data_IF_010527397421
#
_entry.id   IF_010527397421
#
_cell.length_a   1.000
_cell.length_b   1.000
_cell.length_c   1.000
_cell.angle_alpha   90.00
_cell.angle_beta   90.00
_cell.angle_gamma   90.00
#
_symmetry.space_group_name_H-M   'P 1'
#
loop_
_entity.id
_entity.type
_entity.pdbx_description
1 polymer ?
#
# COMPACT_ATOMS: atom_id res chain seq x y z
N UNK A 1 13.36 -0.05 -15.57
CA UNK A 1 12.22 -1.15 -14.70
C UNK A 1 11.58 -2.36 -14.43
N UNK A 2 10.63 -2.47 -15.72
CA UNK A 2 10.09 -3.67 -16.29
C UNK A 2 10.82 -5.02 -15.71
N UNK A 3 11.87 -5.63 -16.31
CA UNK A 3 12.92 -6.45 -16.50
C UNK A 3 13.42 -7.05 -14.82
N UNK A 4 13.90 -5.97 -14.50
CA UNK A 4 13.81 -5.90 -12.82
C UNK A 4 12.94 -6.54 -12.22
N UNK A 5 11.96 -6.16 -12.52
CA UNK A 5 10.23 -6.27 -11.57
C UNK A 5 10.00 -7.94 -12.13
N UNK A 6 10.24 -8.15 -13.07
CA UNK A 6 9.51 -9.67 -13.75
C UNK A 6 11.03 -10.22 -12.94
N UNK A 7 12.08 -10.47 -13.38
CA UNK A 7 12.96 -11.05 -12.23
C UNK A 7 12.69 -11.14 -10.81
N UNK A 8 12.72 -9.68 -9.88
CA UNK A 8 11.94 -10.03 -8.56
C UNK A 8 10.77 -11.06 -8.69
N UNK A 9 9.30 -10.90 -9.26
CA UNK A 9 8.59 -11.87 -9.57
C UNK A 9 8.98 -13.14 -9.43
N UNK A 10 9.72 -13.88 -10.38
CA UNK A 10 10.08 -14.98 -10.96
C UNK A 10 10.95 -15.71 -9.62
N UNK A 11 11.71 -14.72 -8.88
CA UNK A 11 12.98 -15.46 -7.89
C UNK A 11 11.69 -15.69 -6.80
N UNK A 12 11.00 -15.01 -6.77
CA UNK A 12 9.61 -14.88 -5.54
C UNK A 12 8.70 -16.07 -5.81
N UNK A 13 8.62 -16.71 -6.66
CA UNK A 13 7.69 -17.96 -7.41
C UNK A 13 6.34 -17.47 -7.81
N UNK A 14 6.22 -15.74 -8.01
CA UNK A 14 5.01 -15.37 -8.25
C UNK A 14 4.30 -14.95 -9.64
N UNK A 15 3.69 -16.19 -10.50
CA UNK A 15 3.29 -16.61 -11.68
C UNK A 15 1.93 -15.84 -12.17
N UNK A 16 1.48 -15.82 -11.28
CA UNK A 16 0.26 -15.22 -12.11
C UNK A 16 0.37 -13.65 -11.24
N UNK A 17 0.60 -12.86 -12.75
CA UNK A 17 1.13 -11.38 -12.64
C UNK A 17 0.15 -10.64 -13.78
N UNK A 18 0.48 -9.45 -13.83
CA UNK A 18 0.50 -8.16 -14.86
C UNK A 18 1.57 -7.53 -15.01
N UNK A 19 1.79 -6.46 -16.09
CA UNK A 19 2.42 -5.61 -16.03
C UNK A 19 2.41 -4.93 -17.36
N UNK A 20 1.44 -3.67 -16.76
CA UNK A 20 1.06 -2.59 -17.92
C UNK A 20 1.47 -1.64 -17.80
N UNK A 21 2.37 -0.84 -19.14
CA UNK A 21 2.18 0.26 -19.45
C UNK A 21 1.07 1.24 -19.70
N UNK A 22 1.08 2.36 -19.09
CA UNK A 22 0.11 3.30 -19.39
C UNK A 22 0.33 4.86 -20.02
N UNK A 23 -0.29 5.61 -20.31
CA UNK A 23 -0.27 6.32 -21.24
C UNK A 23 0.36 7.25 -19.98
N UNK A 24 0.85 8.38 -20.18
CA UNK A 24 1.25 9.61 -19.41
C UNK A 24 0.23 10.43 -18.84
N UNK A 25 -1.05 10.51 -19.40
CA UNK A 25 -2.35 11.26 -19.11
C UNK A 25 -2.78 9.94 -17.54
N UNK A 26 -2.40 9.23 -17.40
CA UNK A 26 -2.76 8.19 -16.36
C UNK A 26 -3.08 8.54 -15.11
N UNK A 27 -2.64 9.88 -14.90
CA UNK A 27 -2.96 10.28 -13.37
C UNK A 27 -3.69 11.56 -13.62
N UNK A 28 -3.97 12.15 -14.25
CA UNK A 28 -4.71 13.41 -14.90
C UNK A 28 -6.33 12.42 -15.18
N UNK A 29 -7.20 11.31 -15.50
CA UNK A 29 -8.12 11.02 -15.75
C UNK A 29 -8.43 10.21 -14.26
N UNK A 30 -9.68 10.34 -14.02
CA UNK A 30 -10.61 9.59 -13.19
C UNK A 30 -9.92 8.29 -12.33
N UNK A 31 -10.47 7.99 -11.12
CA UNK A 31 -10.07 6.48 -10.80
C UNK A 31 -10.85 5.65 -11.85
N UNK A 32 -11.99 5.40 -11.60
CA UNK A 32 -12.98 4.84 -12.84
C UNK A 32 -12.40 5.12 -14.23
N UNK A 33 -11.93 5.82 -14.88
CA UNK A 33 -10.92 5.69 -15.84
C UNK A 33 -10.21 4.78 -16.08
N UNK A 34 -9.24 4.64 -15.00
CA UNK A 34 -7.65 4.33 -14.68
C UNK A 34 -8.52 2.41 -14.12
N UNK A 35 -9.09 2.61 -13.85
CA UNK A 35 -9.61 1.31 -13.69
C UNK A 35 -10.32 0.33 -14.99
N UNK A 36 -11.11 1.58 -15.55
CA UNK A 36 -12.04 1.09 -16.77
C UNK A 36 -10.46 0.63 -17.93
N UNK A 37 -9.76 1.32 -18.13
CA UNK A 37 -7.89 1.23 -18.93
C UNK A 37 -7.56 -0.27 -18.59
N UNK A 38 -7.55 -0.46 -17.61
CA UNK A 38 -6.93 -1.55 -16.35
C UNK A 38 -7.49 -2.80 -16.81
N UNK A 39 -8.78 -2.92 -17.00
CA UNK A 39 -10.18 -3.74 -17.17
C UNK A 39 -10.42 -4.56 -15.77
N UNK A 40 -10.21 -3.63 -14.91
CA UNK A 40 -10.64 -4.07 -13.41
C UNK A 40 -11.89 -3.73 -12.92
N UNK A 41 -12.35 -4.96 -12.05
CA UNK A 41 -13.90 -4.37 -11.78
C UNK A 41 -14.61 -3.47 -11.02
N UNK A 42 -13.58 -2.86 -10.13
CA UNK A 42 -13.80 -1.99 -9.41
C UNK A 42 -12.86 -0.74 -9.29
N UNK A 43 -12.94 0.14 -8.91
CA UNK A 43 -11.60 1.42 -8.33
C UNK A 43 -11.52 0.56 -7.21
N UNK A 44 -12.07 -0.47 -6.45
CA UNK A 44 -11.36 -0.54 -4.74
C UNK A 44 -9.78 -1.70 -5.06
N UNK A 45 -10.05 -2.21 -6.74
CA UNK A 45 -8.77 -2.89 -6.39
C UNK A 45 -7.42 -2.25 -7.20
N UNK A 46 -7.58 -0.39 -7.23
CA UNK A 46 -6.52 0.29 -7.35
C UNK A 46 -5.88 0.72 -6.11
N UNK A 47 -4.58 -0.10 -6.22
CA UNK A 47 -4.08 0.17 -4.26
C UNK A 47 -2.77 1.02 -4.80
N UNK A 48 -1.95 2.08 -3.14
CA UNK A 48 -0.67 2.42 -3.71
C UNK A 48 -0.34 1.85 -2.71
N UNK A 49 0.92 2.01 -2.66
CA UNK A 49 2.08 1.97 -1.44
C UNK A 49 2.57 3.26 -0.71
N UNK A 50 2.70 3.20 0.57
CA UNK A 50 3.21 4.85 1.04
C UNK A 50 3.81 4.09 1.71
N UNK A 51 4.89 5.19 2.00
CA UNK A 51 6.04 4.99 3.10
C UNK A 51 5.84 5.57 4.56
N UNK A 52 5.60 4.61 5.34
CA UNK A 52 5.26 5.63 6.63
C UNK A 52 6.48 5.44 7.37
N UNK A 53 7.26 6.59 8.16
CA UNK A 53 8.09 6.93 9.02
C UNK A 53 7.66 6.50 10.57
N UNK A 54 8.34 5.76 11.48
CA UNK A 54 8.29 6.53 13.02
C UNK A 54 9.51 7.10 13.14
N UNK A 55 9.06 8.51 13.55
CA UNK A 55 10.04 9.54 13.53
C UNK A 55 10.77 9.69 14.69
N UNK A 56 10.25 8.43 16.27
CA UNK A 56 10.37 8.91 17.20
C UNK A 56 11.31 7.31 17.40
N UNK A 57 11.69 6.27 16.40
CA UNK A 57 11.95 5.01 16.50
C UNK A 57 13.54 5.18 16.68
N UNK A 58 13.62 4.63 18.37
CA UNK A 58 14.92 4.20 18.41
C UNK A 58 15.39 3.45 18.97
N UNK A 59 16.61 2.26 18.27
CA UNK A 59 16.83 1.10 18.42
C UNK A 59 17.27 0.16 17.38
N UNK A 60 17.33 -0.92 17.10
CA UNK A 60 17.08 -1.78 16.04
C UNK A 60 15.79 -1.64 15.33
N UNK A 61 16.34 -1.83 14.29
CA UNK A 61 15.18 -2.22 12.93
C UNK A 61 14.74 -3.70 12.85
N UNK A 62 13.75 -3.73 13.57
CA UNK A 62 12.69 -5.46 13.74
C UNK A 62 11.19 -5.12 12.92
N UNK A 63 10.90 -6.48 11.84
CA UNK A 63 9.59 -6.85 11.60
C UNK A 63 8.54 -5.94 12.07
N UNK A 64 8.46 -5.76 13.75
CA UNK A 64 7.51 -5.58 14.62
C UNK A 64 7.55 -4.10 15.41
N UNK A 65 9.08 -3.72 15.22
CA UNK A 65 9.17 -2.02 15.63
C UNK A 65 9.96 -1.61 14.73
N UNK A 66 10.25 -1.61 13.81
CA UNK A 66 10.97 -0.81 12.01
C UNK A 66 10.55 1.11 12.60
N UNK A 67 12.08 1.60 11.87
CA UNK A 67 11.66 2.88 11.57
C UNK A 67 10.71 3.46 10.42
N UNK A 68 10.84 2.14 9.58
CA UNK A 68 10.14 2.40 8.11
C UNK A 68 9.53 1.48 8.01
N UNK A 69 7.95 1.72 7.64
CA UNK A 69 6.98 0.64 7.17
C UNK A 69 6.35 1.00 5.45
N UNK A 70 6.28 0.09 4.50
CA UNK A 70 6.03 0.36 3.28
C UNK A 70 3.97 -0.08 3.73
N UNK A 71 3.42 1.03 3.32
CA UNK A 71 1.81 0.56 3.31
C UNK A 71 1.21 0.16 2.25
N UNK A 72 0.71 -0.66 1.84
CA UNK A 72 -0.33 -1.64 1.02
C UNK A 72 -2.21 -0.83 1.48
N UNK A 73 -2.16 -0.21 0.32
CA UNK A 73 -3.49 0.57 0.88
C UNK A 73 -4.23 0.39 -0.70
N UNK A 74 -5.40 0.79 -0.29
CA UNK A 74 -6.79 0.74 -1.69
C UNK A 74 -6.36 2.41 -2.11
N UNK A 75 -6.34 2.88 -3.35
CA UNK A 75 -6.07 4.50 -3.72
C UNK A 75 -7.09 5.21 -2.92
N UNK A 76 -8.32 5.08 -2.94
CA UNK A 76 -8.89 6.00 -2.37
C UNK A 76 -8.92 6.13 -0.58
N UNK A 77 -8.45 5.45 -0.06
CA UNK A 77 -8.41 5.46 1.50
C UNK A 77 -6.92 6.34 1.60
N UNK A 78 -6.88 6.61 3.36
CA UNK A 78 -6.06 7.30 3.49
C UNK A 78 -5.37 6.59 4.69
N UNK A 79 -4.04 6.69 5.05
CA UNK A 79 -3.40 6.03 5.70
C UNK A 79 -3.43 7.06 7.19
N UNK A 80 -3.57 6.26 8.22
CA UNK A 80 -3.74 6.94 9.60
C UNK A 80 -2.48 6.80 10.61
N UNK A 81 -1.38 7.22 11.10
CA UNK A 81 -0.49 7.41 11.64
C UNK A 81 -0.42 6.63 12.64
N UNK A 82 -1.79 6.95 13.64
CA UNK A 82 -2.32 6.69 15.17
C UNK A 82 -2.73 4.94 14.99
N UNK A 83 -3.31 4.46 13.77
CA UNK A 83 -3.69 3.16 13.28
C UNK A 83 -2.44 2.60 13.46
N UNK A 84 -1.55 2.97 12.45
CA UNK A 84 -0.25 2.13 12.00
C UNK A 84 -0.08 2.15 13.70
N UNK A 85 -0.15 2.85 14.49
CA UNK A 85 1.17 2.86 16.00
C UNK A 85 0.17 1.70 16.72
N UNK A 86 -1.26 1.70 16.62
CA UNK A 86 -2.01 0.80 17.18
C UNK A 86 -2.04 -0.68 17.32
N UNK A 87 -1.68 -0.87 15.39
CA UNK A 87 -1.73 -2.16 15.19
C UNK A 87 0.01 -2.30 15.80
N UNK A 88 0.91 -1.82 15.34
CA UNK A 88 2.34 -2.14 15.65
C UNK A 88 2.51 -2.27 17.53
N UNK A 89 1.57 -1.57 18.47
CA UNK A 89 1.47 -1.94 19.74
C UNK A 89 0.73 -3.02 20.05
N UNK A 90 -0.11 -3.77 19.39
CA UNK A 90 -1.54 -4.57 19.35
C UNK A 90 -0.21 -5.46 18.99
N UNK A 91 0.53 -5.93 18.10
CA UNK A 91 1.01 -7.03 17.78
C UNK A 91 2.47 -7.62 18.47
N UNK A 92 3.50 -6.07 18.91
CA UNK A 92 4.04 -6.17 20.06
C UNK A 92 3.62 -7.23 21.21
N UNK A 93 2.34 -6.74 21.73
CA UNK A 93 1.44 -6.67 23.07
C UNK A 93 1.77 -8.47 23.36
N UNK A 94 0.99 -9.17 22.13
CA UNK A 94 0.56 -10.40 21.43
C UNK A 94 2.33 -11.33 22.09
N UNK A 95 3.41 -10.41 21.66
CA UNK A 95 4.30 -11.24 22.24
C UNK A 95 5.62 -11.04 23.30
N UNK A 96 3.93 -10.43 24.15
CA UNK A 96 4.67 -10.02 25.90
C UNK A 96 5.37 -8.62 25.74
N UNK A 97 5.47 -7.78 24.71
CA UNK A 97 6.99 -6.78 24.56
C UNK A 97 5.28 -5.74 24.65
N UNK A 98 5.92 -4.78 25.89
CA UNK A 98 5.17 -3.37 25.73
C UNK A 98 5.96 -2.55 25.51
N UNK A 99 5.17 -1.87 23.81
CA UNK A 99 5.78 -0.48 23.39
C UNK A 99 5.44 0.62 23.96
N UNK A 100 6.08 1.58 24.44
CA UNK A 100 6.03 2.81 24.99
C UNK A 100 5.30 3.90 23.97
N UNK A 101 4.12 4.21 24.56
CA UNK A 101 4.23 5.65 23.53
C UNK A 101 4.52 6.57 22.79
N UNK A 102 5.69 6.99 23.75
CA UNK A 102 6.86 7.80 23.58
C UNK A 102 7.96 7.47 22.37
N UNK A 103 7.97 6.21 21.91
CA UNK A 103 8.76 5.84 20.70
C UNK A 103 8.28 5.61 19.81
N UNK A 104 7.03 5.74 19.51
CA UNK A 104 6.04 5.69 18.30
C UNK A 104 5.49 6.78 17.58
N UNK A 105 5.84 7.23 16.47
CA UNK A 105 5.17 8.57 16.05
C UNK A 105 5.34 8.45 14.59
N UNK A 106 4.25 8.17 13.37
CA UNK A 106 3.97 7.53 12.39
C UNK A 106 3.61 8.61 11.64
N UNK A 107 4.57 9.08 10.65
CA UNK A 107 4.37 10.51 9.88
C UNK A 107 4.77 9.78 8.42
N UNK A 108 3.89 10.36 7.35
CA UNK A 108 4.65 9.73 5.90
C UNK A 108 5.94 10.47 5.62
N UNK A 109 7.15 9.01 5.31
CA UNK A 109 8.44 8.80 4.85
C UNK A 109 8.74 10.36 4.00
N UNK A 110 9.39 11.45 4.24
CA UNK A 110 10.07 12.32 3.29
C UNK A 110 10.89 12.14 2.59
N UNK A 111 11.78 11.00 2.75
CA UNK A 111 12.80 10.52 1.45
C UNK A 111 12.53 9.33 1.15
N UNK A 112 11.42 9.04 0.71
CA UNK A 112 10.79 7.77 0.33
C UNK A 112 11.68 7.26 -1.06
N UNK A 113 11.96 8.03 -1.81
CA UNK A 113 12.87 7.55 -2.81
C UNK A 113 14.25 7.19 -2.55
N UNK A 114 15.05 8.05 -2.00
CA UNK A 114 16.46 7.35 -0.98
C UNK A 114 15.98 6.08 -0.76
N UNK A 115 15.02 5.71 0.03
CA UNK A 115 14.86 4.20 0.68
C UNK A 115 14.12 3.51 -0.56
N UNK A 116 13.17 3.50 -0.79
CA UNK A 116 12.55 2.93 -2.09
C UNK A 116 13.31 2.73 -3.35
N UNK A 117 14.12 3.53 -3.30
CA UNK A 117 14.69 3.91 -5.21
C UNK A 117 13.34 4.08 -6.14
N UNK A 118 12.15 4.60 -5.60
CA UNK A 118 11.15 4.99 -6.31
C UNK A 118 10.60 6.58 -6.28
N UNK A 119 10.52 6.55 -7.54
CA UNK A 119 10.04 7.79 -7.32
C UNK A 119 8.60 8.39 -6.72
N UNK A 120 7.49 9.37 -6.28
CA UNK A 120 6.22 9.52 -6.32
C UNK A 120 5.49 8.86 -7.59
N UNK A 121 4.12 8.26 -6.51
CA UNK A 121 3.45 7.33 -7.77
C UNK A 121 4.11 6.13 -8.45
N UNK A 122 5.38 5.52 -8.37
CA UNK A 122 6.24 4.50 -8.61
C UNK A 122 5.82 3.41 -7.25
N UNK A 123 5.93 3.80 -6.29
CA UNK A 123 6.29 3.20 -5.08
C UNK A 123 5.37 1.74 -4.70
N UNK A 124 6.36 0.55 -4.33
CA UNK A 124 5.85 -0.39 -4.57
C UNK A 124 6.71 -1.23 -3.72
N UNK A 125 6.15 -2.48 -3.08
CA UNK A 125 7.03 -3.31 -1.99
C UNK A 125 8.13 -4.44 -2.71
N UNK A 126 7.24 -4.27 -4.22
CA UNK A 126 8.11 -5.37 -5.19
C UNK A 126 9.64 -4.67 -5.43
N UNK A 127 10.44 -5.29 -5.65
CA UNK A 127 12.16 -5.37 -6.17
C UNK A 127 12.30 -3.69 -5.56
N UNK A 128 11.59 -2.88 -4.33
CA UNK A 128 12.16 -1.89 -3.43
C UNK A 128 13.78 -2.24 -3.56
N UNK A 129 14.40 -1.22 -3.50
CA UNK A 129 16.00 -0.87 -3.02
C UNK A 129 16.59 -1.41 -1.62
N UNK A 130 15.87 -1.65 -0.50
CA UNK A 130 15.68 -1.66 1.12
C UNK A 130 14.51 -2.78 1.14
N UNK A 131 14.96 -3.55 1.83
CA UNK A 131 14.11 -4.42 2.27
C UNK A 131 13.06 -3.86 3.98
N UNK A 132 12.04 -3.24 3.47
CA UNK A 132 11.08 -2.32 4.38
C UNK A 132 10.11 -3.59 4.58
N UNK A 133 9.49 -3.61 6.26
CA UNK A 133 8.27 -4.56 5.84
C UNK A 133 6.93 -3.38 6.06
N UNK A 134 6.54 -4.84 5.42
CA UNK A 134 5.31 -4.39 4.55
C UNK A 134 4.15 -4.46 5.90
N UNK A 135 3.26 -3.67 5.67
CA UNK A 135 1.91 -3.66 6.24
C UNK A 135 1.03 -3.83 4.92
N UNK A 136 -0.40 -4.71 4.93
CA UNK A 136 -1.30 -4.72 4.51
C UNK A 136 -2.57 -4.26 5.08
N UNK A 137 -3.29 -2.93 4.57
CA UNK A 137 -4.31 -2.90 5.15
C UNK A 137 -5.50 -3.79 4.47
N UNK A 138 -6.50 -3.94 6.11
CA UNK A 138 -7.28 -5.11 6.02
C UNK A 138 -8.49 -5.37 5.05
N UNK A 139 -8.92 -3.92 4.81
CA UNK A 139 -9.46 -4.30 3.62
C UNK A 139 -9.15 -5.37 1.90
N UNK A 140 -7.95 -4.87 1.92
CA UNK A 140 -7.94 -5.62 0.97
C UNK A 140 -7.92 -7.09 0.87
N UNK A 141 -8.13 -7.67 2.15
CA UNK A 141 -8.24 -8.96 2.04
C UNK A 141 -9.93 -9.39 1.94
N UNK A 142 -10.70 -8.23 1.86
CA UNK A 142 -12.12 -8.88 1.38
C UNK A 142 -12.42 -8.31 -0.63
N UNK A 143 -11.27 -8.15 -1.08
CA UNK A 143 -11.20 -8.17 -2.40
C UNK A 143 -11.76 -9.26 -3.72
N UNK A 144 -12.77 -9.17 -4.23
CA UNK A 144 -13.09 -9.88 -5.10
C UNK A 144 -13.32 -9.37 -6.40
N UNK A 145 -12.68 -10.09 -7.50
CA UNK A 145 -11.48 -11.12 -7.50
C UNK A 145 -10.20 -10.25 -6.07
N UNK A 146 -9.37 -11.48 -5.78
CA UNK A 146 -8.55 -11.22 -4.16
C UNK A 146 -7.22 -10.70 -5.12
N UNK A 147 -7.15 -9.58 -6.10
CA UNK A 147 -6.15 -9.30 -6.52
C UNK A 147 -6.04 -7.45 -6.04
N UNK A 148 -4.24 -6.88 -6.45
CA UNK A 148 -4.47 -5.81 -6.24
C UNK A 148 -3.45 -5.24 -7.54
N UNK A 149 -3.66 -3.63 -7.86
CA UNK A 149 -2.82 -3.13 -8.86
C UNK A 149 -2.32 -1.74 -7.90
N UNK A 150 -1.27 -2.16 -8.47
CA UNK A 150 -0.05 -1.09 -7.58
C UNK A 150 0.87 -0.15 -8.60
N UNK A 151 1.61 0.37 -8.37
CA UNK A 151 2.67 1.23 -9.22
C UNK A 151 3.44 -0.10 -9.30
N UNK A 152 4.58 0.16 -10.45
CA UNK A 152 5.60 -1.45 -10.89
C UNK A 152 6.68 -0.92 -11.03
N UNK A 153 7.39 0.17 -9.65
CA UNK A 153 8.71 0.96 -9.62
C UNK A 153 8.75 2.01 -10.58
N UNK A 154 8.04 2.34 -11.85
CA UNK A 154 7.93 3.29 -12.86
C UNK A 154 6.21 4.24 -12.69
N UNK A 155 6.55 5.60 -13.00
CA UNK A 155 5.06 6.39 -13.09
C UNK A 155 4.15 5.45 -14.03
N UNK A 156 4.60 5.24 -15.40
CA UNK A 156 4.01 4.11 -16.25
C UNK A 156 3.49 2.93 -16.17
N UNK A 157 4.69 2.87 -14.77
CA UNK A 157 4.26 0.79 -15.21
C UNK A 157 3.63 0.73 -13.88
N UNK A 158 2.07 -0.58 -14.18
CA UNK A 158 1.28 -0.73 -12.79
C UNK A 158 2.14 -2.43 -13.01
N UNK A 159 1.72 -3.07 -11.68
CA UNK A 159 1.65 -4.36 -11.32
C UNK A 159 0.19 -4.81 -10.79
N UNK A 160 -0.17 -6.17 -11.64
CA UNK A 160 -1.33 -6.74 -10.67
C UNK A 160 -0.90 -7.84 -10.01
N UNK A 161 -0.89 -8.43 -8.91
CA UNK A 161 -0.75 -9.50 -8.26
C UNK A 161 -2.08 -10.04 -7.38
N UNK A 162 -1.90 -11.05 -6.64
CA UNK A 162 -2.92 -11.59 -6.19
C UNK A 162 -2.68 -11.23 -4.51
N UNK A 163 -3.35 -11.07 -3.88
CA UNK A 163 -3.79 -10.76 -2.48
C UNK A 163 -2.80 -12.15 -2.19
N UNK A 164 -3.07 -13.30 -2.16
CA UNK A 164 -2.09 -14.30 -1.57
C UNK A 164 -0.83 -14.48 -1.93
N UNK A 165 -0.30 -13.88 -3.15
CA UNK A 165 0.95 -13.88 -3.79
C UNK A 165 1.97 -12.92 -2.48
N UNK A 166 0.95 -11.77 -2.56
CA UNK A 166 1.27 -10.20 -1.81
C UNK A 166 1.61 -10.69 -0.54
N UNK A 167 0.87 -11.21 0.36
CA UNK A 167 0.76 -12.11 1.72
C UNK A 167 1.52 -12.89 1.77
N UNK A 168 2.11 -13.93 0.95
CA UNK A 168 3.48 -14.92 0.78
C UNK A 168 4.52 -14.50 1.14
N UNK A 169 4.64 -13.31 -0.23
CA UNK A 169 6.11 -12.90 -0.72
C UNK A 169 6.52 -12.09 0.85
N UNK A 170 6.11 -10.97 1.42
CA UNK A 170 6.00 -10.42 2.55
C UNK A 170 5.63 -10.59 4.13
N UNK A 171 5.04 -11.66 3.98
CA UNK A 171 4.59 -12.08 5.19
C UNK A 171 3.86 -10.69 5.92
N UNK A 172 3.12 -9.32 5.77
CA UNK A 172 3.07 -8.40 5.99
C UNK A 172 2.39 -8.33 7.48
N UNK A 173 2.10 -7.30 8.03
CA UNK A 173 1.68 -6.97 9.04
C UNK A 173 0.39 -6.74 8.57
N UNK A 174 -0.59 -7.36 9.05
CA UNK A 174 -2.55 -6.64 8.46
C UNK A 174 -3.04 -6.50 9.60
N UNK A 175 -3.55 -5.06 9.36
CA UNK A 175 -4.62 -4.46 9.86
C UNK A 175 -5.46 -3.32 9.43
N UNK A 176 -6.31 -2.56 10.28
CA UNK A 176 -7.38 -1.70 9.45
C UNK A 176 -6.33 -0.20 9.99
N UNK A 177 -5.85 -0.03 8.85
CA UNK A 177 -4.66 1.35 9.16
C UNK A 177 -4.73 2.60 8.62
N UNK A 178 -5.86 2.75 8.18
CA UNK A 178 -6.65 3.72 7.11
C UNK A 178 -7.91 4.77 8.52
N UNK A 179 -7.83 6.06 8.18
CA UNK A 179 -8.99 6.78 8.72
C UNK A 179 -10.36 5.72 8.14
N UNK A 180 -11.14 5.56 8.81
CA UNK A 180 -12.36 4.98 8.62
C UNK A 180 -13.34 5.66 7.33
N UNK A 181 -14.03 4.83 7.00
CA UNK A 181 -15.03 5.73 5.81
C UNK A 181 -15.82 6.48 6.13
N UNK A 182 -15.93 7.88 6.14
CA UNK A 182 -17.40 8.30 6.13
C UNK A 182 -18.41 7.34 5.85
N UNK A 183 -19.55 7.37 6.70
CA UNK A 183 -20.83 7.05 5.86
C UNK A 183 -20.91 7.93 5.09
N UNK A 184 -21.68 7.39 3.61
CA UNK A 184 -22.23 8.24 2.59
C UNK A 184 -23.13 9.32 3.19
N UNK A 185 -23.09 10.11 3.64
CA UNK A 185 -24.41 11.11 4.05
C UNK A 185 -25.30 10.87 3.42
N UNK A 186 -26.78 10.40 3.90
CA UNK A 186 -27.73 10.25 2.69
C UNK A 186 -28.73 11.45 2.49
N UNK A 187 -28.81 12.10 1.46
CA UNK A 187 -29.03 13.69 0.93
C UNK A 187 -28.17 14.54 0.55
N UNK A 188 -28.35 14.73 -0.56
CA UNK A 188 -29.68 15.16 -1.40
C UNK A 188 -29.63 14.78 -2.98
N UNK A 189 -30.95 13.87 -3.02
CA UNK A 189 -31.57 13.98 -3.52
C UNK A 189 -32.12 14.84 -5.09
N UNK A 190 -31.44 15.40 -6.13
CA UNK A 190 -32.43 15.87 -6.86
C UNK A 190 -32.53 17.48 -6.67
N UNK A 191 -31.88 18.74 -7.63
CA UNK A 191 -32.61 19.40 -7.68
C UNK A 191 -32.15 19.55 -9.32
N UNK A 192 -32.90 19.08 -10.50
CA UNK A 192 -33.35 19.64 -11.62
C UNK A 192 -33.68 20.98 -11.24
N UNK A 193 -33.40 21.95 -12.52
CA UNK A 193 -33.77 22.92 -12.77
C UNK A 193 -32.39 24.21 -12.73
N UNK A 194 -32.63 24.73 -14.22
CA UNK A 194 -33.01 25.20 -15.53
C UNK A 194 -32.46 25.17 -16.89
#
# INVERSE_FOLDING_TARGET
MEERMRAFLERHSVSDYALVRVGPDYYDISLQERANLLKIPSTLHLCKTVVMENTRHTGVNDKLNSKYYLIVVQYQRKVNGERVKDLVKSLNAERGLKLGNKKLNFNFCKTSEELTGFVYNAVTPFAAKTDVPVIVDSALLALDPPLVWLGGGEVDLKLRVSVADLLRVFEPLVGSVCFEAEAPTIGEEAEEQE
#
